data_IF_233094094692
#
_entry.id   IF_233094094692
#
_cell.length_a   1.000
_cell.length_b   1.000
_cell.length_c   1.000
_cell.angle_alpha   90.00
_cell.angle_beta   90.00
_cell.angle_gamma   90.00
#
_symmetry.space_group_name_H-M   'P 1'
#
loop_
_entity.id
_entity.type
_entity.pdbx_description
1 polymer ?
#
# COMPACT_ATOMS: atom_id res chain seq x y z
N UNK A 1 -8.35 5.19 -14.26
CA UNK A 1 -8.08 5.91 -13.77
C UNK A 1 -9.01 5.40 -12.04
N UNK A 2 -8.10 5.58 -10.96
CA UNK A 2 -8.47 4.93 -10.22
C UNK A 2 -9.06 6.15 -9.37
N UNK A 3 -8.98 7.36 -8.97
CA UNK A 3 -9.71 8.31 -9.17
C UNK A 3 -11.49 8.59 -9.15
N UNK A 4 -11.13 8.06 -10.53
CA UNK A 4 -12.43 7.94 -11.48
C UNK A 4 -13.60 6.81 -10.73
N UNK A 5 -13.05 5.91 -10.57
CA UNK A 5 -13.55 4.44 -10.27
C UNK A 5 -13.83 5.12 -8.97
N UNK A 6 -13.17 5.18 -7.95
CA UNK A 6 -13.76 5.61 -6.69
C UNK A 6 -15.11 6.62 -7.24
N UNK A 7 -15.08 8.02 -7.13
CA UNK A 7 -16.39 8.80 -7.49
C UNK A 7 -17.19 8.35 -8.20
N UNK A 8 -17.04 7.22 -9.46
CA UNK A 8 -18.50 6.38 -9.47
C UNK A 8 -19.13 5.44 -8.76
N UNK A 9 -18.23 5.04 -7.42
CA UNK A 9 -19.02 4.39 -6.34
C UNK A 9 -19.09 4.67 -4.92
N UNK A 10 -18.78 5.93 -5.07
CA UNK A 10 -18.70 6.15 -3.42
C UNK A 10 -20.11 6.77 -3.14
N UNK A 11 -20.66 7.16 -4.26
CA UNK A 11 -22.46 7.45 -4.31
C UNK A 11 -23.29 6.36 -4.04
N UNK A 12 -22.75 5.01 -3.84
CA UNK A 12 -23.36 3.67 -3.62
C UNK A 12 -22.81 3.33 -1.74
N UNK A 13 -22.20 3.62 -1.32
CA UNK A 13 -21.59 4.03 -0.06
C UNK A 13 -22.11 4.89 0.73
N UNK A 14 -22.44 3.83 2.22
CA UNK A 14 -23.28 4.70 3.19
C UNK A 14 -22.46 4.87 4.23
N UNK A 15 -21.45 3.92 4.26
CA UNK A 15 -20.15 3.70 5.28
C UNK A 15 -19.39 4.14 4.85
N UNK A 16 -18.46 4.17 6.07
CA UNK A 16 -16.67 4.04 5.44
C UNK A 16 -16.27 3.11 3.80
N UNK A 17 -15.27 3.58 3.56
CA UNK A 17 -14.78 2.59 2.53
C UNK A 17 -13.52 2.41 2.60
N UNK A 18 -13.66 0.79 1.73
CA UNK A 18 -12.07 -0.16 2.00
C UNK A 18 -11.68 0.06 0.56
N UNK A 19 -10.68 0.41 -0.01
CA UNK A 19 -10.46 0.26 -1.40
C UNK A 19 -9.14 -0.60 -1.31
N UNK A 20 -9.30 -1.78 -1.97
CA UNK A 20 -7.99 -2.65 -2.63
C UNK A 20 -7.67 -2.54 -4.38
N UNK A 21 -6.58 -2.87 -4.38
CA UNK A 21 -6.05 -2.55 -6.14
C UNK A 21 -6.14 -4.14 -6.42
N UNK A 22 -6.37 -3.94 -7.64
CA UNK A 22 -6.93 -5.09 -8.37
C UNK A 22 -5.81 -5.94 -8.95
N UNK A 23 -4.35 -5.39 -8.67
CA UNK A 23 -2.89 -6.13 -9.26
C UNK A 23 -2.32 -6.38 -8.03
N UNK A 24 -2.75 -6.67 -6.52
CA UNK A 24 -1.84 -6.78 -5.59
C UNK A 24 -3.02 -7.96 -5.13
N UNK A 25 -1.85 -9.07 -4.48
CA UNK A 25 -2.12 -9.97 -3.82
C UNK A 25 -0.82 -9.82 -1.89
N UNK A 26 -1.78 -10.00 -0.85
CA UNK A 26 -1.67 -10.25 0.19
C UNK A 26 -2.10 -10.76 1.37
N UNK A 27 -1.04 -11.14 2.38
CA UNK A 27 -2.37 -12.03 3.18
C UNK A 27 -2.36 -11.06 4.51
N UNK A 28 -2.15 -9.66 3.94
CA UNK A 28 -2.96 -8.57 5.21
C UNK A 28 -4.20 -9.05 5.97
N UNK A 29 -3.76 -8.64 7.19
CA UNK A 29 -5.09 -8.78 7.93
C UNK A 29 -6.21 -7.70 8.15
N UNK A 30 -7.24 -7.90 7.16
CA UNK A 30 -8.15 -6.71 7.60
C UNK A 30 -8.50 -6.27 8.73
N UNK A 31 -9.13 -7.14 9.50
CA UNK A 31 -9.41 -6.69 10.67
C UNK A 31 -8.53 -6.05 11.52
N UNK A 32 -7.34 -6.26 11.45
CA UNK A 32 -6.04 -5.75 12.47
C UNK A 32 -5.83 -4.15 11.65
N UNK A 33 -6.04 -4.14 9.90
CA UNK A 33 -5.94 -2.68 9.88
C UNK A 33 -7.06 -1.72 10.45
N UNK A 34 -8.46 -2.55 10.04
CA UNK A 34 -9.43 -1.66 10.70
C UNK A 34 -9.60 -1.78 12.41
N UNK A 35 -8.62 -2.41 12.76
CA UNK A 35 -8.17 -2.26 14.63
C UNK A 35 -7.11 -1.05 14.65
N UNK A 36 -6.12 -0.82 13.76
CA UNK A 36 -5.17 0.15 13.91
C UNK A 36 -6.37 1.54 13.27
N UNK A 37 -6.82 1.58 12.26
CA UNK A 37 -7.25 2.40 11.63
C UNK A 37 -8.35 3.08 12.87
N UNK A 38 -8.98 2.35 13.46
CA UNK A 38 -10.11 3.10 14.68
C UNK A 38 -9.15 3.83 15.75
N UNK A 39 -8.33 2.86 16.14
CA UNK A 39 -7.40 3.86 17.50
C UNK A 39 -6.09 4.24 17.09
N UNK A 40 -5.96 4.78 15.70
CA UNK A 40 -5.30 5.78 15.26
C UNK A 40 -5.79 7.13 15.50
N UNK A 41 -7.22 6.94 15.35
CA UNK A 41 -7.51 8.56 15.14
C UNK A 41 -7.18 9.33 13.43
N UNK A 42 -6.76 8.76 12.59
CA UNK A 42 -6.37 9.03 11.17
C UNK A 42 -8.00 8.73 10.57
N UNK A 43 -8.49 9.90 9.82
CA UNK A 43 -9.33 9.83 9.09
C UNK A 43 -9.40 8.84 7.43
N UNK A 44 -7.85 8.67 7.17
CA UNK A 44 -7.31 7.35 6.39
C UNK A 44 -6.40 6.56 6.98
N UNK A 45 -6.42 5.33 6.47
CA UNK A 45 -5.13 4.54 6.88
C UNK A 45 -4.74 3.91 5.42
N UNK A 46 -3.46 4.09 4.51
CA UNK A 46 -2.89 3.26 3.71
C UNK A 46 -2.46 2.33 4.53
N UNK A 47 -2.08 0.84 3.92
CA UNK A 47 -1.25 0.08 3.82
C UNK A 47 -0.11 0.17 3.20
N UNK A 48 1.10 -0.32 3.90
CA UNK A 48 2.71 -0.08 3.35
C UNK A 48 3.44 -0.93 3.93
N UNK A 49 4.20 -1.46 2.80
CA UNK A 49 5.40 -2.59 2.70
C UNK A 49 6.50 -2.26 2.63
N UNK A 50 7.84 -2.66 3.58
CA UNK A 50 9.11 -2.36 3.46
C UNK A 50 9.24 -2.49 2.04
N UNK A 51 10.08 -1.04 1.40
CA UNK A 51 10.85 -1.22 0.53
C UNK A 51 11.63 -2.40 0.13
N UNK A 52 11.73 -3.50 -0.72
CA UNK A 52 13.01 -3.83 -0.57
C UNK A 52 13.37 -3.93 -2.06
N UNK A 53 14.63 -3.57 -2.59
CA UNK A 53 16.15 -3.49 -3.27
C UNK A 53 15.65 -4.61 -4.10
N UNK A 54 15.35 -4.50 -5.78
CA UNK A 54 15.80 -5.54 -6.81
C UNK A 54 17.31 -5.64 -7.18
N UNK A 55 18.21 -4.42 -6.57
CA UNK A 55 19.36 -4.59 -7.29
C UNK A 55 20.05 -4.68 -5.64
N UNK A 56 21.34 -4.88 -5.59
CA UNK A 56 22.65 -5.19 -4.89
C UNK A 56 22.84 -2.98 -4.69
N UNK A 57 22.84 -2.68 -3.34
CA UNK A 57 23.13 -1.47 -3.36
C UNK A 57 24.68 -1.50 -2.66
N UNK A 58 25.41 -0.16 -3.41
CA UNK A 58 26.31 0.06 -3.37
C UNK A 58 27.13 1.15 -2.69
N UNK A 59 27.62 1.52 -1.80
CA UNK A 59 28.12 2.59 -0.94
C UNK A 59 29.73 2.68 -1.61
N UNK A 60 30.11 4.39 -1.74
CA UNK A 60 30.94 4.72 -2.82
C UNK A 60 31.35 5.99 -1.94
N UNK A 61 33.11 5.97 -1.46
CA UNK A 61 33.66 7.35 -1.17
C UNK A 61 34.16 8.25 -2.35
N UNK A 62 34.40 9.74 -1.71
CA UNK A 62 34.25 11.02 -2.52
C UNK A 62 35.85 10.36 -4.02
N UNK A 63 36.17 9.22 -3.64
CA UNK A 63 37.25 8.60 -4.81
C UNK A 63 37.29 7.78 -5.70
N UNK A 64 35.89 7.65 -5.24
CA UNK A 64 34.97 6.50 -6.38
C UNK A 64 35.37 4.66 -5.53
N UNK A 65 35.76 4.60 -4.68
CA UNK A 65 36.06 3.37 -4.09
C UNK A 65 34.48 2.60 -3.43
N UNK A 66 34.40 1.20 -4.07
CA UNK A 66 33.37 0.87 -3.03
C UNK A 66 33.76 0.27 -1.35
N UNK A 67 32.83 0.87 -0.47
CA UNK A 67 33.06 0.92 0.66
C UNK A 67 31.69 0.31 1.19
N UNK A 68 31.18 -0.32 0.87
CA UNK A 68 29.69 -1.00 1.22
C UNK A 68 29.44 -2.06 -0.04
N UNK A 69 28.80 -3.25 0.01
CA UNK A 69 27.97 -3.29 -0.52
C UNK A 69 26.93 -4.57 -0.08
N UNK A 70 25.62 -4.61 -0.56
CA UNK A 70 24.54 -4.84 0.05
C UNK A 70 23.46 -5.99 -0.91
N UNK A 71 22.93 -7.49 -1.15
CA UNK A 71 22.48 -7.54 -2.31
C UNK A 71 21.03 -7.70 -1.78
N UNK A 72 20.36 -7.22 -2.66
CA UNK A 72 18.93 -6.57 -2.28
C UNK A 72 18.32 -6.33 -1.03
N UNK A 73 19.12 -5.54 -0.24
CA UNK A 73 18.47 -5.31 0.92
C UNK A 73 16.92 -4.44 1.27
N UNK A 74 16.11 -4.95 2.53
CA UNK A 74 15.04 -4.12 2.74
C UNK A 74 15.59 -2.64 2.97
N UNK A 75 15.25 -1.71 2.52
CA UNK A 75 15.79 -0.03 2.75
C UNK A 75 14.96 0.33 3.70
N UNK A 76 15.32 1.36 4.46
CA UNK A 76 14.49 1.99 5.20
C UNK A 76 13.65 2.71 4.52
N UNK A 77 12.66 2.70 3.47
CA UNK A 77 11.40 3.23 3.20
C UNK A 77 10.53 2.12 2.89
N UNK A 78 9.06 3.02 3.26
CA UNK A 78 7.95 1.99 2.77
C UNK A 78 7.14 2.58 1.45
N UNK A 79 6.46 1.22 1.07
CA UNK A 79 5.61 1.45 -0.36
C UNK A 79 4.03 1.38 0.03
N UNK A 80 3.57 1.86 -0.62
CA UNK A 80 2.16 1.82 -0.28
C UNK A 80 1.55 0.35 -1.19
N UNK A 81 0.95 -0.85 -0.59
CA UNK A 81 0.60 -1.77 -1.27
C UNK A 81 -1.11 -1.73 -1.50
N UNK A 82 -1.75 -0.44 -1.69
CA UNK A 82 -3.28 -0.38 -2.25
C UNK A 82 -4.11 -1.06 -1.74
N UNK A 83 -4.05 -1.54 -0.30
CA UNK A 83 -5.01 -1.28 0.80
C UNK A 83 -5.35 0.02 1.83
N UNK A 84 -6.38 0.50 1.68
CA UNK A 84 -6.73 2.14 2.04
C UNK A 84 -8.42 1.58 2.73
N UNK A 85 -7.80 2.43 4.04
CA UNK A 85 -9.89 2.67 4.84
C UNK A 85 -9.62 4.01 4.72
N UNK A 86 -11.10 4.71 4.29
CA UNK A 86 -10.90 5.77 4.27
C UNK A 86 -12.40 5.88 5.25
N UNK A 87 -12.85 7.28 6.20
CA UNK A 87 -13.72 7.07 6.80
C UNK A 87 -14.42 8.23 6.07
N UNK A 88 -15.87 7.92 6.12
CA UNK A 88 -16.77 8.86 5.18
C UNK A 88 -16.59 10.01 4.95
N UNK A 89 -16.33 10.93 6.31
CA UNK A 89 -15.80 12.27 6.11
C UNK A 89 -14.85 12.63 5.43
N UNK A 90 -14.22 11.85 4.54
CA UNK A 90 -13.38 12.55 3.35
C UNK A 90 -13.78 12.18 1.93
N UNK A 91 -15.17 11.78 2.06
CA UNK A 91 -15.47 11.65 0.28
C UNK A 91 -15.87 12.94 -0.22
N UNK A 92 -16.47 13.97 0.12
CA UNK A 92 -16.53 15.03 -0.24
C UNK A 92 -15.13 15.59 -1.12
N UNK A 93 -13.87 15.60 -0.34
CA UNK A 93 -12.49 15.77 -1.26
C UNK A 93 -12.44 14.86 -2.19
N UNK A 94 -12.82 13.29 -1.79
CA UNK A 94 -12.18 12.37 -2.74
C UNK A 94 -13.26 13.13 -3.90
N UNK A 95 -14.22 12.66 -3.71
CA UNK A 95 -15.03 14.09 -5.27
C UNK A 95 -15.02 14.85 -5.33
N UNK A 96 -13.97 15.59 -5.27
CA UNK A 96 -13.64 17.17 -5.64
C UNK A 96 -11.93 16.78 -6.03
N UNK A 97 -11.21 15.93 -5.85
CA UNK A 97 -10.16 15.46 -6.34
C UNK A 97 -10.06 15.44 -7.76
N UNK A 98 -9.08 15.51 -8.17
CA UNK A 98 -8.67 15.24 -9.72
C UNK A 98 -7.69 14.27 -10.54
N UNK A 99 -7.04 13.79 -9.15
CA UNK A 99 -6.05 12.88 -9.05
C UNK A 99 -6.09 11.87 -7.94
N UNK A 100 -5.42 10.59 -7.85
CA UNK A 100 -5.20 10.17 -6.55
C UNK A 100 -3.88 10.36 -6.29
N UNK A 101 -3.28 10.49 -6.35
CA UNK A 101 -1.93 10.73 -6.11
C UNK A 101 -1.72 12.22 -5.30
N UNK A 102 -2.73 13.23 -5.50
CA UNK A 102 -2.43 14.79 -5.11
C UNK A 102 -3.48 14.50 -3.67
N UNK A 103 -4.21 13.49 -3.94
CA UNK A 103 -5.80 13.43 -2.89
C UNK A 103 -4.44 12.74 -1.56
N UNK A 104 -3.81 11.62 -1.77
CA UNK A 104 -3.43 11.18 -0.67
C UNK A 104 -1.79 12.35 -0.32
N UNK A 105 -1.41 13.05 -1.51
CA UNK A 105 -0.47 14.00 -0.70
C UNK A 105 -1.18 15.27 0.25
N UNK A 106 -2.28 15.15 -0.41
CA UNK A 106 -3.40 16.33 0.76
C UNK A 106 -3.73 16.06 1.86
N UNK A 107 -3.77 14.34 1.86
CA UNK A 107 -4.15 14.07 3.19
C UNK A 107 -3.22 13.93 3.81
N UNK A 108 -2.02 13.74 3.42
CA UNK A 108 -0.63 13.82 4.26
C UNK A 108 -0.34 15.10 4.37
N UNK A 109 -0.34 16.24 4.16
CA UNK A 109 -0.55 17.44 4.47
C UNK A 109 -0.88 17.92 5.52
N UNK A 110 -2.56 17.39 5.30
CA UNK A 110 -3.44 17.51 6.77
C UNK A 110 -2.97 16.98 7.59
N UNK A 111 -2.21 15.80 7.93
CA UNK A 111 -2.07 15.13 9.36
C UNK A 111 -3.30 13.91 9.20
N UNK A 112 -3.51 13.95 8.45
CA UNK A 112 -5.21 12.82 8.56
C UNK A 112 -5.19 11.93 7.93
N UNK A 113 -3.77 11.18 7.26
CA UNK A 113 -3.43 10.22 6.48
C UNK A 113 -2.31 9.30 7.54
N UNK A 114 -2.70 7.86 7.80
CA UNK A 114 -1.78 6.75 8.29
C UNK A 114 -1.89 5.91 7.32
N UNK A 115 -0.62 5.03 8.18
CA UNK A 115 0.53 4.32 7.60
C UNK A 115 0.04 2.85 8.18
N UNK A 116 -0.69 1.66 8.17
CA UNK A 116 -0.44 0.37 8.72
C UNK A 116 0.27 -0.52 7.78
N UNK A 117 1.43 -0.65 8.83
CA UNK A 117 2.38 -1.40 8.85
C UNK A 117 2.18 -2.87 8.19
N UNK A 118 2.25 -3.35 7.12
CA UNK A 118 2.29 -4.91 6.73
C UNK A 118 3.65 -5.47 6.87
N UNK A 119 4.01 -6.27 7.19
CA UNK A 119 5.65 -7.19 6.81
C UNK A 119 4.86 -8.90 6.85
N UNK A 120 4.32 -9.14 5.86
CA UNK A 120 3.77 -10.23 5.84
C UNK A 120 4.18 -10.37 4.45
N UNK A 121 3.13 -11.40 3.42
CA UNK A 121 3.40 -11.51 2.17
C UNK A 121 2.52 -10.24 1.55
N UNK A 122 2.92 -9.84 0.59
CA UNK A 122 2.57 -8.86 -0.57
C UNK A 122 3.30 -9.06 -2.10
N UNK A 123 2.65 -9.18 -2.86
CA UNK A 123 2.76 -9.32 -4.29
C UNK A 123 2.07 -8.49 -5.29
N UNK A 124 2.88 -7.96 -6.63
CA UNK A 124 2.47 -7.30 -7.53
C UNK A 124 2.14 -7.72 -8.45
N UNK A 125 1.30 -7.89 -9.19
CA UNK A 125 1.34 -8.50 -10.44
C UNK A 125 0.96 -7.68 -11.81
N UNK A 126 2.50 -7.16 -12.59
CA UNK A 126 2.29 -6.38 -13.56
C UNK A 126 2.50 -7.08 -15.04
N UNK A 127 2.75 -8.38 -14.47
CA UNK A 127 3.27 -9.19 -15.91
C UNK A 127 2.95 -10.71 -16.12
N UNK A 128 2.44 -11.29 -17.19
CA UNK A 128 2.15 -12.66 -17.36
C UNK A 128 2.85 -13.69 -16.31
N UNK A 129 4.37 -13.53 -15.73
CA UNK A 129 4.53 -14.07 -15.80
C UNK A 129 4.91 -14.35 -14.15
N UNK A 130 4.68 -13.42 -13.36
CA UNK A 130 4.35 -12.67 -12.00
C UNK A 130 3.16 -13.16 -11.93
N UNK A 131 1.93 -13.33 -12.83
CA UNK A 131 0.90 -13.95 -12.82
C UNK A 131 0.74 -14.80 -12.11
N UNK A 132 1.51 -16.28 -13.51
CA UNK A 132 1.59 -18.05 -13.38
C UNK A 132 2.36 -17.89 -12.13
N UNK A 133 3.63 -17.14 -11.24
CA UNK A 133 4.13 -17.30 -10.20
C UNK A 133 3.73 -16.93 -8.85
N UNK A 134 2.24 -15.98 -9.24
CA UNK A 134 1.34 -15.53 -8.01
C UNK A 134 0.86 -17.06 -7.70
N UNK A 135 0.34 -17.45 -9.20
CA UNK A 135 -0.69 -18.71 -8.69
C UNK A 135 -0.27 -19.95 -8.10
N UNK A 136 1.30 -19.91 -8.52
CA UNK A 136 1.91 -21.36 -7.91
C UNK A 136 1.83 -21.03 -6.46
N UNK A 137 1.96 -20.15 -6.07
CA UNK A 137 2.28 -19.50 -4.14
C UNK A 137 0.93 -19.33 -3.51
N UNK A 138 0.02 -19.20 -4.20
CA UNK A 138 -1.33 -18.26 -3.79
C UNK A 138 -1.72 -19.49 -2.49
N UNK A 139 -1.77 -21.29 -2.50
CA UNK A 139 -1.99 -21.61 -1.75
C UNK A 139 -1.43 -21.77 -0.41
N UNK A 140 0.03 -20.66 -0.61
CA UNK A 140 0.84 -20.61 0.89
C UNK A 140 0.70 -19.68 1.48
N UNK A 141 -0.01 -18.21 1.03
CA UNK A 141 -0.70 -17.50 1.23
C UNK A 141 -1.98 -17.44 2.26
N UNK A 142 -3.00 -18.12 1.72
CA UNK A 142 -4.20 -18.37 2.45
C UNK A 142 -3.96 -19.58 3.49
N UNK A 143 -2.42 -20.55 3.54
CA UNK A 143 -2.64 -21.53 4.62
C UNK A 143 -2.17 -20.97 5.97
N UNK A 144 -1.41 -19.90 5.97
CA UNK A 144 -0.82 -19.35 7.26
C UNK A 144 -2.30 -18.73 8.30
N UNK A 145 -3.81 -18.64 7.44
CA UNK A 145 -4.90 -18.10 8.55
C UNK A 145 -5.65 -19.53 9.45
N UNK A 146 -4.61 -20.24 9.76
CA UNK A 146 -5.70 -21.26 10.64
C UNK A 146 -4.82 -21.15 11.96
#
# INVERSE_FOLDING_TARGET
DIIKRIKDAIDFIDDDLVLLYGDTISNIDIDKLFQFHRLSGNEVTMSVWPLISQFGIVDIDDMGKVTGFKEKPKLDKWINIGYFYFNRSVFDAIKESSSFAELIESFSAQGILGAYKHEGIHITINTVKELSDAEKNISSIYKERK
#
